data_IF_158195486626
#
_entry.id   IF_158195486626
#
_cell.length_a   1.000
_cell.length_b   1.000
_cell.length_c   1.000
_cell.angle_alpha   90.00
_cell.angle_beta   90.00
_cell.angle_gamma   90.00
#
_symmetry.space_group_name_H-M   'P 1'
#
loop_
_entity.id
_entity.type
_entity.pdbx_description
1 polymer ?
#
# COMPACT_ATOMS: atom_id res chain seq x y z
N UNK A 1 -9.91 16.27 -8.35
CA UNK A 1 -10.05 16.36 -7.44
C UNK A 1 -10.71 15.18 -6.87
N UNK A 2 -11.62 14.30 -6.99
CA UNK A 2 -11.94 13.21 -6.10
C UNK A 2 -10.79 12.04 -6.52
N UNK A 3 -9.92 11.93 -7.09
CA UNK A 3 -8.95 10.81 -7.40
C UNK A 3 -7.71 11.30 -6.57
N UNK A 4 -7.30 12.38 -6.09
CA UNK A 4 -6.44 13.49 -5.28
C UNK A 4 -6.64 12.59 -3.72
N UNK A 5 -8.12 12.89 -3.56
CA UNK A 5 -8.73 12.93 -2.09
C UNK A 5 -8.62 10.86 -2.04
N UNK A 6 -9.02 10.07 -2.83
CA UNK A 6 -9.04 9.06 -2.97
C UNK A 6 -7.60 8.50 -2.71
N UNK A 7 -6.57 8.81 -3.37
CA UNK A 7 -5.15 8.50 -3.31
C UNK A 7 -4.22 8.95 -1.97
N UNK A 8 -5.25 10.21 -1.23
CA UNK A 8 -4.80 10.51 0.06
C UNK A 8 -5.20 9.82 0.85
N UNK A 9 -5.99 9.35 0.79
CA UNK A 9 -7.01 8.16 1.47
C UNK A 9 -6.32 7.08 1.74
N UNK A 10 -6.32 6.26 0.72
CA UNK A 10 -5.48 5.26 0.52
C UNK A 10 -4.24 5.52 0.92
N UNK A 11 -3.23 5.57 1.12
CA UNK A 11 -1.85 6.54 1.54
C UNK A 11 -1.99 6.61 3.37
N UNK A 12 -3.01 7.13 3.47
CA UNK A 12 -3.39 7.29 5.44
C UNK A 12 -3.77 5.99 5.76
N UNK A 13 -4.65 4.91 4.55
CA UNK A 13 -4.84 4.07 5.35
C UNK A 13 -3.21 2.83 5.41
N UNK A 14 -2.60 3.16 4.29
CA UNK A 14 -1.16 2.18 4.28
C UNK A 14 -0.82 2.95 5.52
N UNK A 15 -0.60 4.18 5.72
CA UNK A 15 0.08 4.68 6.70
C UNK A 15 -0.27 4.42 8.24
N UNK A 16 -1.07 3.98 8.65
CA UNK A 16 -2.47 3.11 9.25
C UNK A 16 -1.70 2.01 10.07
N UNK A 17 -1.96 1.26 8.77
CA UNK A 17 -1.46 -0.21 8.89
C UNK A 17 -0.34 -0.34 9.24
N UNK A 18 0.80 0.33 8.40
CA UNK A 18 2.26 -0.20 8.99
C UNK A 18 2.69 0.48 9.81
N UNK A 19 1.61 1.53 10.76
CA UNK A 19 2.38 1.88 12.15
C UNK A 19 1.50 0.58 13.22
N UNK A 20 0.21 0.05 12.53
CA UNK A 20 -0.22 -0.85 13.75
C UNK A 20 0.97 -1.98 13.75
N UNK A 21 1.17 -2.65 12.32
CA UNK A 21 2.51 -3.73 12.11
C UNK A 21 3.46 -3.48 12.37
N UNK A 22 3.89 -2.48 12.89
CA UNK A 22 5.36 -1.95 13.78
C UNK A 22 5.18 -1.99 14.96
N UNK A 23 4.04 -1.72 15.62
CA UNK A 23 3.67 -1.61 17.08
C UNK A 23 3.49 -3.12 17.85
N UNK A 24 2.98 -3.77 16.15
CA UNK A 24 2.57 -5.25 16.76
C UNK A 24 3.75 -6.04 17.17
N UNK A 25 4.56 -5.54 16.15
CA UNK A 25 5.99 -6.63 16.02
C UNK A 25 7.16 -5.80 16.43
N UNK A 26 6.98 -4.49 17.66
CA UNK A 26 8.08 -3.88 18.11
C UNK A 26 9.20 -5.01 18.80
N UNK A 27 8.27 -5.75 19.30
CA UNK A 27 9.18 -6.87 20.18
C UNK A 27 10.21 -7.58 19.23
N UNK A 28 10.00 -8.59 18.50
CA UNK A 28 10.44 -9.04 17.06
C UNK A 28 11.14 -7.97 16.58
N UNK A 29 11.19 -6.90 16.29
CA UNK A 29 12.14 -5.66 15.74
C UNK A 29 13.37 -5.36 16.86
N UNK A 30 13.08 -5.23 17.92
CA UNK A 30 14.15 -5.22 19.01
C UNK A 30 15.05 -6.50 19.48
N UNK A 31 14.74 -7.81 19.66
CA UNK A 31 15.01 -8.81 19.29
C UNK A 31 16.44 -8.68 17.90
N UNK A 32 15.34 -8.90 16.89
CA UNK A 32 16.72 -8.84 15.84
C UNK A 32 17.78 -7.06 15.95
N UNK A 33 17.60 -6.04 16.47
CA UNK A 33 18.14 -5.36 16.50
C UNK A 33 19.37 -5.79 18.00
N UNK A 34 19.47 -6.47 18.92
CA UNK A 34 19.98 -7.38 19.71
C UNK A 34 20.59 -8.12 19.02
N UNK A 35 20.23 -8.23 17.60
CA UNK A 35 20.98 -9.83 16.99
C UNK A 35 21.90 -8.88 16.29
N UNK A 36 22.53 -7.60 16.72
CA UNK A 36 22.95 -6.59 15.71
C UNK A 36 22.39 -6.28 14.28
N UNK A 37 21.15 -6.14 14.00
CA UNK A 37 20.41 -5.76 12.73
C UNK A 37 20.85 -4.20 12.13
N UNK A 38 20.74 -3.61 11.50
CA UNK A 38 21.33 -2.22 11.08
C UNK A 38 19.94 -1.53 11.50
N UNK A 39 19.88 -0.15 10.94
CA UNK A 39 18.67 0.51 11.26
C UNK A 39 18.36 0.77 9.14
N UNK A 40 19.04 0.61 8.62
CA UNK A 40 18.86 0.60 6.99
C UNK A 40 18.36 -0.96 7.22
N UNK A 41 18.81 -1.76 7.39
CA UNK A 41 18.30 -3.42 7.19
C UNK A 41 16.77 -3.07 7.68
N UNK A 42 16.52 -2.67 8.93
CA UNK A 42 14.69 -2.98 9.29
C UNK A 42 14.17 -1.85 8.51
N UNK A 43 14.80 -0.55 8.22
CA UNK A 43 13.91 0.20 7.09
C UNK A 43 13.48 -0.57 5.68
N UNK A 44 14.50 -1.21 5.04
CA UNK A 44 14.66 -2.63 4.02
C UNK A 44 13.30 -3.16 4.13
N UNK A 45 13.30 -3.72 5.32
CA UNK A 45 11.87 -4.55 5.67
C UNK A 45 10.68 -4.24 5.50
N UNK A 46 10.26 -3.02 6.33
CA UNK A 46 9.59 -2.20 6.12
C UNK A 46 8.72 -1.61 4.94
N UNK A 47 10.13 -1.55 4.20
CA UNK A 47 9.75 -0.92 2.95
C UNK A 47 9.51 -2.15 2.03
N UNK A 48 9.52 -3.47 2.12
CA UNK A 48 9.37 -4.78 0.90
C UNK A 48 8.03 -5.31 1.59
N UNK A 49 7.75 -4.58 3.15
CA UNK A 49 6.33 -5.17 3.28
C UNK A 49 5.08 -4.39 3.19
N UNK A 50 5.44 -2.80 2.73
CA UNK A 50 4.56 -2.04 1.94
C UNK A 50 4.62 -1.92 0.68
N UNK A 51 5.42 -2.87 0.07
CA UNK A 51 5.72 -2.85 -1.77
C UNK A 51 4.46 -4.23 -1.59
N UNK A 52 4.93 -5.51 -0.63
CA UNK A 52 3.97 -6.03 -0.84
C UNK A 52 2.53 -6.10 -0.78
N UNK A 53 1.83 -5.40 0.73
CA UNK A 53 0.57 -5.12 0.35
C UNK A 53 0.61 -4.30 -0.57
N UNK A 54 0.85 -2.96 -1.11
CA UNK A 54 0.54 -1.62 -2.38
C UNK A 54 0.49 -3.20 -3.35
N UNK A 55 1.18 -3.88 -3.76
CA UNK A 55 1.00 -5.16 -4.97
C UNK A 55 -0.41 -5.56 -4.69
N UNK A 56 -0.54 -6.25 -3.64
CA UNK A 56 -1.56 -6.86 -3.56
C UNK A 56 -2.77 -6.29 -3.56
N UNK A 57 -3.11 -5.44 -2.80
CA UNK A 57 -3.81 -3.83 -3.21
C UNK A 57 -4.50 -3.75 -4.35
N UNK A 58 -2.94 -3.32 -5.27
CA UNK A 58 -3.16 -3.19 -6.73
C UNK A 58 -3.79 -4.18 -7.54
N UNK A 59 -3.26 -5.09 -7.27
CA UNK A 59 -3.74 -6.43 -7.95
C UNK A 59 -5.35 -6.92 -7.46
N UNK A 60 -5.82 -6.99 -6.07
CA UNK A 60 -7.59 -6.92 -5.67
C UNK A 60 -7.99 -5.75 -6.55
N UNK A 61 -7.67 -4.40 -6.71
CA UNK A 61 -8.61 -3.31 -7.08
C UNK A 61 -8.48 -3.35 -8.63
N UNK A 62 -7.68 -3.78 -8.84
CA UNK A 62 -7.95 -4.29 -10.49
C UNK A 62 -9.03 -5.25 -10.52
N UNK A 63 -8.95 -6.70 -9.83
CA UNK A 63 -9.91 -7.52 -10.20
C UNK A 63 -11.21 -7.36 -9.87
N UNK A 64 -11.02 -6.07 -8.75
CA UNK A 64 -12.97 -5.59 -8.37
C UNK A 64 -13.25 -4.74 -9.37
N UNK A 65 -11.89 -3.76 -10.14
CA UNK A 65 -12.58 -2.58 -10.85
C UNK A 65 -12.61 -3.00 -12.32
N UNK A 66 -12.24 -4.58 -12.82
CA UNK A 66 -12.17 -4.86 -13.56
C UNK A 66 -14.01 -5.92 -13.93
N UNK A 67 -14.39 -6.71 -12.60
CA UNK A 67 -15.68 -7.33 -12.30
C UNK A 67 -16.64 -5.86 -12.22
N UNK A 68 -16.59 -5.02 -11.92
CA UNK A 68 -17.43 -4.05 -12.04
C UNK A 68 -17.74 -3.20 -13.10
N UNK A 69 -16.69 -3.27 -13.96
CA UNK A 69 -15.97 -2.98 -15.62
C UNK A 69 -17.83 -3.64 -16.25
N UNK A 70 -17.37 -5.05 -16.45
CA UNK A 70 -18.05 -6.01 -16.81
C UNK A 70 -19.71 -6.24 -16.64
N UNK A 71 -20.16 -5.80 -15.06
CA UNK A 71 -21.26 -5.98 -14.77
C UNK A 71 -21.60 -4.22 -14.97
N UNK A 72 -21.29 -3.06 -15.01
CA UNK A 72 -21.88 -1.98 -15.46
C UNK A 72 -22.42 -2.16 -17.16
N UNK A 73 -21.33 -2.71 -18.22
CA UNK A 73 -21.65 -3.20 -19.40
C UNK A 73 -22.93 -3.96 -19.52
N UNK A 74 -22.34 -5.25 -19.37
CA UNK A 74 -23.54 -6.06 -19.08
C UNK A 74 -25.04 -6.23 -18.49
N UNK A 75 -24.93 -5.52 -17.60
CA UNK A 75 -26.16 -5.53 -16.98
C UNK A 75 -27.18 -4.31 -17.04
N UNK A 76 -26.32 -2.76 -16.31
CA UNK A 76 -26.58 -2.03 -16.74
C UNK A 76 -26.68 -0.84 -17.80
N UNK A 77 -26.06 -1.11 -18.86
CA UNK A 77 -25.85 -0.63 -19.92
C UNK A 77 -26.81 -0.96 -21.12
N UNK A 78 -27.21 -2.58 -20.84
CA UNK A 78 -28.06 -3.58 -21.91
C UNK A 78 -29.49 -2.88 -21.41
N UNK A 79 -29.75 -2.95 -20.21
CA UNK A 79 -30.97 -2.41 -20.16
C UNK A 79 -31.00 -1.17 -19.59
N UNK A 80 -30.63 0.09 -19.28
CA UNK A 80 -30.88 1.67 -19.79
C UNK A 80 -30.76 1.87 -21.33
N UNK A 81 -30.03 1.04 -21.75
CA UNK A 81 -29.58 2.20 -23.29
C UNK A 81 -29.89 1.08 -24.22
N UNK A 82 -30.24 -0.15 -23.73
CA UNK A 82 -30.01 -1.11 -25.25
C UNK A 82 -29.01 -1.50 -26.51
N UNK A 83 -27.40 -1.10 -26.05
CA UNK A 83 -27.02 -1.12 -26.76
C UNK A 83 -25.50 -1.18 -25.94
N UNK A 84 -24.20 -1.49 -26.56
CA UNK A 84 -22.87 -2.18 -25.58
C UNK A 84 -22.23 -1.40 -26.04
N UNK A 85 -21.32 -0.82 -24.95
CA UNK A 85 -20.24 -0.31 -25.21
C UNK A 85 -18.70 -1.29 -25.80
N UNK A 86 -18.33 -0.92 -26.62
CA UNK A 86 -16.82 -2.15 -26.48
C UNK A 86 -16.11 -2.11 -25.59
N UNK A 87 -15.79 -2.69 -24.75
CA UNK A 87 -14.76 -2.84 -23.87
C UNK A 87 -13.69 -2.75 -24.60
N UNK A 88 -12.62 -1.95 -24.33
CA UNK A 88 -11.20 -2.36 -24.46
C UNK A 88 -10.37 -2.17 -22.93
N UNK A 89 -9.31 -3.17 -22.77
CA UNK A 89 -8.54 -2.66 -21.77
C UNK A 89 -6.98 -1.77 -21.90
N UNK A 90 -7.27 -0.56 -21.41
CA UNK A 90 -5.83 0.23 -21.61
C UNK A 90 -5.11 -0.27 -20.53
N UNK A 91 -3.95 -1.13 -21.34
CA UNK A 91 -2.57 -1.95 -20.58
C UNK A 91 -1.87 -0.65 -20.06
N UNK A 92 -1.97 0.39 -20.67
CA UNK A 92 -0.78 1.24 -20.32
C UNK A 92 -1.84 2.42 -19.03
N UNK A 93 -2.89 2.08 -19.18
CA UNK A 93 -3.83 3.29 -17.94
C UNK A 93 -3.87 2.35 -16.74
N UNK A 94 -3.33 0.98 -16.68
CA UNK A 94 -3.40 0.38 -15.60
C UNK A 94 -1.97 0.34 -15.09
N UNK A 95 -0.96 -0.10 -16.00
CA UNK A 95 0.06 -0.17 -15.85
C UNK A 95 0.73 1.17 -14.89
N UNK A 96 0.25 2.56 -15.43
CA UNK A 96 0.38 3.96 -15.01
C UNK A 96 -0.21 3.47 -13.50
N UNK A 97 -1.65 3.30 -13.50
CA UNK A 97 -2.26 3.44 -12.33
C UNK A 97 -1.21 2.31 -10.92
N UNK A 98 -1.06 1.03 -11.25
CA UNK A 98 -0.26 -0.02 -10.32
C UNK A 98 1.29 0.90 -9.98
N UNK A 99 1.72 1.94 -11.11
CA UNK A 99 2.84 2.53 -10.78
C UNK A 99 2.78 3.35 -10.45
N UNK A 100 2.08 4.49 -10.07
CA UNK A 100 1.03 5.19 -9.06
C UNK A 100 0.96 5.12 -7.57
N UNK A 101 0.28 3.83 -7.54
CA UNK A 101 -0.20 3.34 -6.61
C UNK A 101 0.94 2.87 -5.52
N UNK A 102 2.11 1.82 -6.21
CA UNK A 102 3.15 1.77 -6.12
C UNK A 102 4.09 2.65 -5.03
N UNK A 103 4.30 3.70 -5.77
CA UNK A 103 5.26 4.80 -5.87
C UNK A 103 4.74 5.96 -4.71
N UNK A 104 2.88 5.77 -4.67
CA UNK A 104 2.21 6.64 -3.10
C UNK A 104 2.31 5.53 -2.09
N UNK A 105 2.23 4.50 -2.22
CA UNK A 105 2.49 3.20 -1.14
C UNK A 105 4.04 3.44 -0.48
N UNK A 106 5.02 3.40 -1.12
CA UNK A 106 6.23 3.87 -0.98
C UNK A 106 6.79 4.65 -0.04
N UNK A 107 6.12 6.04 -1.07
CA UNK A 107 6.85 7.47 0.09
C UNK A 107 5.93 7.45 0.90
N UNK A 108 4.30 7.00 0.92
CA UNK A 108 3.54 7.33 2.46
C UNK A 108 4.40 6.26 3.42
N UNK A 109 5.08 4.82 3.35
CA UNK A 109 6.21 3.97 4.05
C UNK A 109 7.24 4.82 4.56
N UNK A 110 7.58 5.64 3.96
CA UNK A 110 9.16 6.61 4.40
C UNK A 110 9.11 7.25 5.82
N UNK A 111 7.84 7.60 6.42
CA UNK A 111 7.79 8.16 7.65
C UNK A 111 7.94 7.46 8.58
N UNK A 112 6.69 6.14 8.59
CA UNK A 112 7.05 5.24 9.65
C UNK A 112 8.50 4.31 9.19
N UNK A 113 8.77 3.48 8.56
CA UNK A 113 9.97 2.89 8.17
C UNK A 113 11.61 4.07 8.76
N UNK A 114 11.17 4.98 9.05
CA UNK A 114 12.14 5.70 9.75
C UNK A 114 12.18 5.96 11.19
N UNK A 115 10.72 5.86 11.35
CA UNK A 115 10.11 5.73 12.77
C UNK A 115 10.58 4.80 13.90
N UNK A 116 10.51 3.73 12.70
CA UNK A 116 10.87 2.68 13.18
C UNK A 116 12.37 2.09 13.85
N UNK A 117 13.10 2.99 12.40
CA UNK A 117 14.53 2.72 12.31
C UNK A 117 15.11 3.59 14.03
N UNK A 118 14.27 4.62 14.45
CA UNK A 118 14.58 5.29 15.81
C UNK A 118 14.40 4.88 16.86
N UNK A 119 13.08 4.29 16.85
CA UNK A 119 12.39 3.70 17.98
C UNK A 119 13.52 2.91 19.20
N UNK A 120 13.57 1.84 18.32
CA UNK A 120 14.46 0.88 18.77
C UNK A 120 16.33 1.38 19.63
N UNK A 121 16.51 2.25 19.64
CA UNK A 121 17.81 2.68 19.82
C UNK A 121 17.29 3.84 20.84
N UNK A 122 16.23 4.70 21.37
CA UNK A 122 15.44 4.85 22.72
C UNK A 122 15.03 3.68 23.82
N UNK A 123 15.22 2.74 23.42
CA UNK A 123 14.47 1.80 24.58
C UNK A 123 16.16 1.05 25.00
N UNK A 124 17.34 1.48 24.55
CA UNK A 124 18.62 0.51 24.81
C UNK A 124 19.11 1.85 25.70
N UNK A 125 18.60 3.29 25.35
CA UNK A 125 19.19 4.03 26.72
C UNK A 125 18.28 4.74 27.44
N UNK A 126 17.28 4.04 27.59
CA UNK A 126 16.35 4.10 29.18
C UNK A 126 16.43 3.13 30.19
N UNK A 127 17.76 2.28 29.57
CA UNK A 127 18.07 1.10 30.74
C UNK A 127 19.40 1.00 31.16
N UNK A 128 19.86 2.50 30.94
CA UNK A 128 21.13 3.17 31.51
C UNK A 128 20.85 4.09 32.46
#
# INVERSE_FOLDING_TARGET
MLELIALSVAVLGIINTLMTAITERRRELATLRALGVSRPQIQGLIFWESYYVAGLGAGLGILVGLALSVLLINVINKQSFGWTVQFTLPWETLGMAVLVALLAAMLGAWGPARWAGRQVIAEDLRYE
#
